data_IF_561262319023
#
_entry.id   IF_561262319023
#
_cell.length_a   1.000
_cell.length_b   1.000
_cell.length_c   1.000
_cell.angle_alpha   90.00
_cell.angle_beta   90.00
_cell.angle_gamma   90.00
#
_symmetry.space_group_name_H-M   'P 1'
#
loop_
_entity.id
_entity.type
_entity.pdbx_description
1 polymer ?
#
# COMPACT_ATOMS: atom_id res chain seq x y z
N UNK A 1 11.95 -6.76 17.67
CA UNK A 1 11.06 -6.52 16.78
C UNK A 1 10.81 -7.44 15.77
N UNK A 2 11.06 -8.18 15.59
CA UNK A 2 10.21 -10.19 14.81
C UNK A 2 9.00 -10.37 15.42
N UNK A 3 8.96 -9.99 16.85
CA UNK A 3 8.11 -10.64 17.77
C UNK A 3 6.57 -9.61 17.80
N UNK A 4 6.88 -8.24 17.61
CA UNK A 4 6.14 -7.35 17.23
C UNK A 4 5.03 -7.14 15.78
N UNK A 5 5.63 -7.74 14.75
CA UNK A 5 6.37 -7.98 13.47
C UNK A 5 5.06 -9.20 13.11
N UNK A 6 5.46 -10.24 13.89
CA UNK A 6 4.73 -11.72 13.93
C UNK A 6 3.27 -11.54 15.09
N UNK A 7 3.16 -10.52 15.71
CA UNK A 7 1.96 -10.33 16.10
C UNK A 7 0.92 -9.51 15.46
N UNK A 8 2.28 -8.51 14.59
CA UNK A 8 0.83 -7.63 13.85
C UNK A 8 0.17 -8.75 12.81
N UNK A 9 1.33 -9.19 11.57
CA UNK A 9 0.45 -10.26 11.20
C UNK A 9 -0.29 -11.46 12.14
N UNK A 10 -0.27 -11.92 13.06
CA UNK A 10 -1.02 -12.69 13.19
C UNK A 10 -2.22 -12.08 13.64
N UNK A 11 -2.17 -10.83 14.58
CA UNK A 11 -3.73 -10.08 14.41
C UNK A 11 -4.76 -10.18 13.40
N UNK A 12 -3.15 -9.51 11.98
CA UNK A 12 -3.78 -9.52 10.54
C UNK A 12 -4.49 -11.28 10.22
N UNK A 13 -3.82 -11.73 10.63
CA UNK A 13 -4.27 -12.86 9.67
C UNK A 13 -5.57 -13.58 10.28
N UNK A 14 -5.60 -13.35 11.79
CA UNK A 14 -6.97 -13.12 12.80
C UNK A 14 -8.26 -12.55 12.15
N UNK A 15 -7.67 -11.23 11.84
CA UNK A 15 -9.16 -10.51 10.98
C UNK A 15 -9.24 -11.58 9.65
N UNK A 16 -8.49 -12.02 8.99
CA UNK A 16 -9.12 -12.80 8.04
C UNK A 16 -9.55 -14.33 7.94
N UNK A 17 -10.06 -14.37 9.00
CA UNK A 17 -9.93 -15.49 9.81
C UNK A 17 -11.35 -15.46 10.93
N UNK A 18 -11.61 -14.38 10.95
CA UNK A 18 -12.99 -13.91 11.34
C UNK A 18 -14.57 -14.40 10.95
N UNK A 19 -15.17 -15.53 11.24
CA UNK A 19 -16.20 -16.26 11.21
C UNK A 19 -17.27 -15.86 10.52
N UNK A 20 -18.33 -16.71 9.56
CA UNK A 20 -18.83 -16.84 8.27
C UNK A 20 -20.19 -15.54 9.00
N UNK A 21 -20.30 -15.53 10.08
CA UNK A 21 -21.45 -14.69 10.90
C UNK A 21 -21.21 -13.40 11.23
N UNK A 22 -19.82 -12.35 10.88
CA UNK A 22 -19.94 -10.92 11.30
C UNK A 22 -20.63 -10.34 10.42
N UNK A 23 -21.41 -8.98 11.27
CA UNK A 23 -21.93 -8.30 9.79
C UNK A 23 -20.82 -7.61 9.39
N UNK A 24 -21.16 -6.73 8.11
CA UNK A 24 -19.96 -6.24 7.19
C UNK A 24 -19.68 -4.79 8.09
N UNK A 25 -20.95 -4.34 9.14
CA UNK A 25 -20.01 -2.84 9.88
C UNK A 25 -18.97 -3.63 10.93
N UNK A 26 -19.22 -4.83 11.75
CA UNK A 26 -18.07 -5.72 12.41
C UNK A 26 -16.99 -5.47 11.50
N UNK A 27 -17.09 -6.15 10.60
CA UNK A 27 -15.75 -6.26 9.34
C UNK A 27 -15.18 -5.19 9.66
N UNK A 28 -15.35 -4.35 9.24
CA UNK A 28 -14.95 -2.72 8.06
C UNK A 28 -14.52 -2.32 9.80
N UNK A 29 -14.76 -2.61 11.18
CA UNK A 29 -14.35 -1.66 12.26
C UNK A 29 -13.09 -2.27 12.70
N UNK A 30 -12.76 -3.55 12.53
CA UNK A 30 -11.88 -4.91 12.91
C UNK A 30 -10.72 -4.59 12.10
N UNK A 31 -11.19 -4.18 10.23
CA UNK A 31 -10.03 -4.07 9.76
C UNK A 31 -9.63 -2.43 9.74
N UNK A 32 -10.66 -1.25 10.03
CA UNK A 32 -10.04 -0.38 10.47
C UNK A 32 -8.89 -0.16 11.38
N UNK A 33 -9.46 -0.92 12.44
CA UNK A 33 -8.12 -0.85 13.74
C UNK A 33 -6.68 -1.74 13.42
N UNK A 34 -6.66 -2.57 12.47
CA UNK A 34 -5.69 -3.21 11.77
C UNK A 34 -4.70 -2.60 11.01
N UNK A 35 -5.91 -1.53 9.87
CA UNK A 35 -5.10 -0.60 9.09
C UNK A 35 -4.34 0.43 9.84
N UNK A 36 -5.07 1.16 10.78
CA UNK A 36 -4.16 2.01 11.81
C UNK A 36 -3.33 1.68 12.80
N UNK A 37 -3.06 0.35 12.77
CA UNK A 37 -2.23 -0.40 13.81
C UNK A 37 -1.23 -0.64 12.96
N UNK A 38 -0.66 -1.20 11.56
CA UNK A 38 0.11 -1.56 10.18
C UNK A 38 0.79 0.11 9.90
N UNK A 39 -0.01 0.96 10.05
CA UNK A 39 0.36 2.27 9.44
C UNK A 39 0.98 3.00 10.93
N UNK A 40 0.85 3.11 11.77
CA UNK A 40 1.25 3.51 13.21
C UNK A 40 2.99 2.04 13.11
N UNK A 41 2.73 1.37 12.56
CA UNK A 41 4.08 0.73 12.29
C UNK A 41 4.86 1.20 11.53
N UNK A 42 4.68 1.65 10.50
CA UNK A 42 5.08 2.02 9.13
C UNK A 42 6.25 3.51 10.02
N UNK A 43 4.79 4.04 10.58
CA UNK A 43 5.50 5.67 11.34
C UNK A 43 6.74 4.96 11.90
N UNK A 44 6.50 4.44 13.25
CA UNK A 44 7.85 4.55 14.24
C UNK A 44 9.26 3.62 13.38
N UNK A 45 8.44 2.78 12.69
CA UNK A 45 9.96 1.74 12.57
C UNK A 45 10.09 2.66 10.16
N UNK A 46 9.77 3.71 9.42
CA UNK A 46 10.07 4.00 8.74
C UNK A 46 11.69 3.84 8.04
N UNK A 47 12.40 3.68 8.94
CA UNK A 47 13.99 3.46 8.54
C UNK A 47 14.23 1.70 8.75
N UNK A 48 13.55 1.21 8.80
CA UNK A 48 13.24 -0.38 9.45
C UNK A 48 13.12 -1.13 8.47
N UNK A 49 14.04 -1.03 6.90
CA UNK A 49 13.46 -1.60 5.65
C UNK A 49 12.99 -3.11 6.30
N UNK A 50 13.23 -4.22 6.50
CA UNK A 50 12.60 -5.23 6.84
C UNK A 50 10.74 -5.21 7.39
N UNK A 51 11.32 -4.42 8.28
CA UNK A 51 9.72 -3.85 9.22
C UNK A 51 8.44 -3.28 8.13
N UNK A 52 9.03 -2.47 7.35
CA UNK A 52 8.16 -1.28 6.51
C UNK A 52 8.10 -2.29 5.24
N UNK A 53 8.63 -3.27 4.53
CA UNK A 53 8.66 -4.31 3.92
C UNK A 53 7.40 -4.78 3.89
N UNK A 54 7.83 -6.05 5.52
CA UNK A 54 6.44 -6.72 6.16
C UNK A 54 5.29 -5.95 6.36
N UNK A 55 5.23 -4.42 6.53
CA UNK A 55 4.17 -4.05 6.76
C UNK A 55 3.02 -3.18 5.47
N UNK A 56 3.81 -3.03 4.48
CA UNK A 56 3.54 -2.76 3.10
C UNK A 56 3.02 -3.90 2.22
N UNK A 57 3.86 -5.07 2.83
CA UNK A 57 3.19 -6.33 2.17
C UNK A 57 1.80 -6.76 2.84
N UNK A 58 1.39 -6.70 4.27
CA UNK A 58 0.32 -6.66 5.14
C UNK A 58 -0.62 -5.60 4.46
N UNK A 59 -0.23 -4.05 3.77
CA UNK A 59 -1.13 -3.54 3.53
C UNK A 59 -1.82 -3.50 2.11
N UNK A 60 -0.70 -4.47 1.29
CA UNK A 60 -1.52 -5.34 -0.47
C UNK A 60 -2.62 -6.16 0.22
N UNK A 61 -2.56 -7.20 0.85
CA UNK A 61 -3.33 -7.85 1.50
C UNK A 61 -4.90 -7.03 1.59
N UNK A 62 -5.15 -6.44 2.04
CA UNK A 62 -6.12 -5.26 2.18
C UNK A 62 -6.77 -4.60 0.56
N UNK A 63 -5.46 -4.65 -0.15
CA UNK A 63 -6.01 -4.03 -1.67
C UNK A 63 -5.73 -5.16 -2.69
N UNK A 64 -5.98 -6.37 -2.26
CA UNK A 64 -5.45 -7.43 -3.32
C UNK A 64 -7.15 -7.66 -4.38
N UNK A 65 -6.58 -6.95 -5.49
CA UNK A 65 -8.03 -6.95 -6.69
C UNK A 65 -7.88 -8.84 -6.62
N UNK A 66 -9.03 -8.96 -6.43
CA UNK A 66 -9.88 -10.53 -7.37
C UNK A 66 -9.98 -10.46 -8.66
N UNK A 67 -9.19 -10.61 -9.20
CA UNK A 67 -9.36 -10.77 -11.20
C UNK A 67 -10.67 -10.78 -11.21
N UNK A 68 -11.97 -9.70 -11.56
CA UNK A 68 -12.81 -9.28 -11.77
C UNK A 68 -13.08 -8.35 -11.52
N UNK A 69 -12.92 -7.18 -11.05
CA UNK A 69 -13.37 -6.10 -11.52
C UNK A 69 -14.57 -5.33 -10.10
N UNK A 70 -14.28 -6.37 -8.99
CA UNK A 70 -15.11 -5.33 -8.18
C UNK A 70 -13.74 -5.54 -6.49
N UNK A 71 -13.72 -4.25 -5.76
CA UNK A 71 -12.55 -4.58 -4.92
C UNK A 71 -13.33 -5.06 -3.88
N UNK A 72 -13.47 -5.57 -3.33
CA UNK A 72 -14.52 -6.00 -2.06
C UNK A 72 -14.27 -5.63 -0.66
N UNK A 73 -12.81 -5.15 -0.64
CA UNK A 73 -12.03 -5.10 0.34
C UNK A 73 -11.73 -2.91 0.67
N UNK A 74 -11.78 -2.40 -0.40
CA UNK A 74 -11.56 -0.83 -0.35
C UNK A 74 -12.55 -0.46 -0.50
N UNK A 75 -13.65 -0.69 -1.27
CA UNK A 75 -15.39 0.20 -0.62
C UNK A 75 -15.50 -0.64 1.07
N UNK A 76 -14.79 -1.28 1.62
CA UNK A 76 -15.30 -1.33 3.07
C UNK A 76 -14.26 -0.96 3.97
N UNK A 77 -12.75 -0.59 3.66
CA UNK A 77 -12.10 0.36 4.14
C UNK A 77 -12.37 2.06 4.02
N UNK A 78 -13.03 2.50 4.64
CA UNK A 78 -13.46 4.30 3.95
C UNK A 78 -12.63 4.62 3.42
N UNK A 79 -12.95 5.71 2.42
CA UNK A 79 -11.65 6.47 1.31
C UNK A 79 -10.51 6.67 2.42
N UNK A 80 -11.18 7.35 3.34
CA UNK A 80 -9.92 8.23 4.22
C UNK A 80 -8.88 7.51 4.59
N UNK A 81 -9.20 6.08 5.21
CA UNK A 81 -7.92 5.16 5.25
C UNK A 81 -6.66 4.79 3.93
N UNK A 82 -7.26 4.65 2.43
CA UNK A 82 -6.75 4.74 1.47
C UNK A 82 -6.10 6.25 1.08
N UNK A 83 -6.14 7.16 1.48
CA UNK A 83 -5.40 8.23 1.62
C UNK A 83 -4.15 8.26 2.41
N UNK A 84 -4.58 8.05 3.95
CA UNK A 84 -3.39 7.92 4.76
C UNK A 84 -2.25 7.02 4.29
N UNK A 85 -2.50 5.69 3.75
CA UNK A 85 -1.75 4.42 3.59
C UNK A 85 -1.25 5.05 2.11
N UNK A 86 -1.08 6.13 1.28
CA UNK A 86 -0.46 6.60 0.22
C UNK A 86 0.87 7.38 1.17
N UNK A 87 0.51 8.09 2.04
CA UNK A 87 1.27 9.04 2.32
C UNK A 87 2.20 8.01 3.04
N UNK A 88 1.63 7.35 4.06
CA UNK A 88 2.85 6.27 4.54
C UNK A 88 3.92 5.70 4.25
N UNK A 89 2.95 5.47 2.98
CA UNK A 89 4.10 4.43 2.31
C UNK A 89 5.26 5.16 1.05
N UNK A 90 4.46 6.59 1.19
CA UNK A 90 5.73 7.23 0.05
C UNK A 90 6.56 7.68 1.33
N UNK A 91 6.76 7.56 2.30
CA UNK A 91 7.45 8.10 3.21
C UNK A 91 8.38 7.42 3.35
N UNK A 92 8.31 5.54 3.47
CA UNK A 92 8.47 4.94 3.33
C UNK A 92 9.27 4.33 2.64
N UNK A 93 9.21 4.98 0.98
CA UNK A 93 9.89 4.93 -0.08
C UNK A 93 11.19 5.57 0.10
N UNK A 94 10.63 6.83 0.20
CA UNK A 94 11.95 7.99 0.77
C UNK A 94 13.12 7.89 1.61
N UNK A 95 12.34 7.25 2.86
CA UNK A 95 13.71 6.66 3.70
C UNK A 95 14.14 5.64 3.21
N UNK A 96 13.42 5.07 2.03
CA UNK A 96 14.33 3.83 1.69
C UNK A 96 14.55 3.49 0.34
N UNK A 97 15.36 4.38 -0.56
CA UNK A 97 15.39 4.31 -1.93
C UNK A 97 15.68 3.20 -2.21
N UNK A 98 16.46 2.70 -1.36
CA UNK A 98 17.87 1.62 -2.29
C UNK A 98 17.06 0.20 -1.83
N UNK A 99 16.00 -0.22 -1.27
CA UNK A 99 15.49 -1.31 -0.98
C UNK A 99 14.57 -1.81 -2.56
N UNK A 100 14.51 -2.59 -3.09
CA UNK A 100 14.06 -2.55 -4.50
C UNK A 100 12.47 -3.65 -3.64
N UNK A 101 12.85 -4.50 -3.20
CA UNK A 101 11.43 -5.12 -2.54
C UNK A 101 10.78 -4.05 -1.52
N UNK A 102 11.07 -3.35 -1.22
CA UNK A 102 10.08 -2.24 -0.42
C UNK A 102 9.60 -1.58 -1.47
N UNK A 103 10.29 -0.90 -2.71
CA UNK A 103 9.75 0.13 -3.77
C UNK A 103 9.09 -0.63 -4.44
N UNK A 104 9.44 -2.02 -4.81
CA UNK A 104 8.14 -3.40 -5.57
C UNK A 104 7.16 -3.38 -4.90
N UNK A 105 6.62 -3.86 -3.38
CA UNK A 105 5.51 -3.96 -2.60
C UNK A 105 4.81 -2.50 -2.82
N UNK A 106 5.41 -1.44 -2.58
CA UNK A 106 4.91 0.62 -2.51
C UNK A 106 4.35 0.36 -3.88
N UNK A 107 4.99 0.54 -4.70
CA UNK A 107 4.33 0.39 -6.31
C UNK A 107 3.26 -0.40 -6.81
N UNK A 108 3.12 -1.80 -6.23
CA UNK A 108 1.91 -2.60 -6.47
C UNK A 108 0.70 -2.49 -5.87
N UNK A 109 0.93 -1.47 -4.30
CA UNK A 109 0.03 -1.25 -3.37
C UNK A 109 -0.25 0.43 -3.85
N UNK A 110 0.32 1.24 -4.44
CA UNK A 110 -0.29 2.74 -4.82
C UNK A 110 -1.14 2.16 -5.92
N UNK A 111 -0.73 1.07 -6.87
CA UNK A 111 -1.48 0.55 -8.46
C UNK A 111 -3.02 0.24 -7.83
N UNK A 112 -2.52 -1.00 -6.95
CA UNK A 112 -3.87 -1.27 -6.08
C UNK A 112 -5.01 0.03 -5.95
N UNK A 113 -4.42 0.59 -5.17
CA UNK A 113 -5.00 1.78 -4.09
C UNK A 113 -5.95 2.56 -5.44
N UNK A 114 -5.10 2.73 -6.76
CA UNK A 114 -5.57 3.89 -7.77
C UNK A 114 -6.52 2.86 -8.60
N UNK A 115 -6.41 1.70 -8.99
CA UNK A 115 -7.63 0.92 -9.73
C UNK A 115 -9.03 0.94 -9.17
N UNK A 116 -8.91 1.20 -7.58
CA UNK A 116 -9.77 0.67 -7.15
C UNK A 116 -10.50 2.15 -6.52
N UNK A 117 -10.06 3.55 -6.30
CA UNK A 117 -10.79 4.65 -6.41
C UNK A 117 -10.14 6.16 -7.22
N UNK A 118 -9.54 5.24 -9.14
CA UNK A 118 -8.88 5.94 -10.01
C UNK A 118 -9.35 7.63 -9.66
N UNK A 119 -10.07 8.29 -9.71
CA UNK A 119 -10.22 9.63 -9.58
C UNK A 119 -9.75 10.24 -7.95
N UNK A 120 -10.20 9.51 -6.91
CA UNK A 120 -9.61 10.33 -5.40
C UNK A 120 -8.01 9.86 -5.31
N UNK A 121 -7.29 8.51 -5.45
CA UNK A 121 -6.45 7.74 -5.08
C UNK A 121 -5.18 8.47 -6.17
N UNK A 122 -5.71 8.89 -7.37
CA UNK A 122 -5.11 9.30 -8.68
C UNK A 122 -4.24 10.70 -8.00
N UNK A 123 -4.91 11.81 -7.65
CA UNK A 123 -4.54 13.10 -7.10
C UNK A 123 -3.72 13.06 -6.12
N UNK A 124 -3.82 11.72 -4.79
CA UNK A 124 -3.24 11.78 -4.13
C UNK A 124 -1.84 11.32 -4.24
N UNK A 125 -2.16 10.10 -4.94
CA UNK A 125 -0.06 9.35 -5.64
C UNK A 125 0.22 10.34 -6.28
N UNK A 126 -0.22 10.99 -7.31
CA UNK A 126 0.43 12.50 -7.68
C UNK A 126 0.97 13.26 -6.56
N UNK A 127 0.54 13.67 -6.08
CA UNK A 127 0.36 14.61 -5.14
C UNK A 127 1.81 14.43 -4.04
N UNK A 128 1.47 12.99 -3.16
CA UNK A 128 2.44 12.31 -2.45
C UNK A 128 3.90 11.80 -3.19
N UNK A 129 3.96 11.79 -4.34
CA UNK A 129 5.26 11.33 -4.71
C UNK A 129 6.21 12.66 -5.16
N UNK A 130 5.88 13.67 -4.53
CA UNK A 130 6.72 14.89 -4.79
C UNK A 130 6.00 16.10 -5.87
N UNK A 131 6.15 17.42 -5.57
CA UNK A 131 5.97 19.39 -5.94
C UNK A 131 6.01 18.44 -7.60
N UNK A 132 6.47 17.80 -8.20
CA UNK A 132 5.93 17.72 -9.91
C UNK A 132 5.57 16.39 -10.41
N UNK A 133 4.49 15.46 -9.27
CA UNK A 133 3.79 14.72 -9.17
C UNK A 133 5.05 12.85 -9.24
N UNK A 134 4.80 12.08 -9.84
CA UNK A 134 5.35 10.71 -10.23
C UNK A 134 6.64 10.66 -10.12
N UNK A 135 7.35 11.92 -9.73
CA UNK A 135 9.39 11.86 -9.68
C UNK A 135 9.44 10.99 -8.72
N UNK A 136 8.61 10.69 -7.63
CA UNK A 136 9.45 9.25 -7.01
C UNK A 136 9.47 7.98 -7.20
N UNK A 137 8.79 7.88 -8.04
CA UNK A 137 8.62 6.59 -8.77
C UNK A 137 9.53 6.21 -9.92
N UNK A 138 9.11 7.39 -11.01
CA UNK A 138 10.43 8.01 -11.83
C UNK A 138 11.96 7.62 -11.04
N UNK A 139 12.13 8.32 -10.11
CA UNK A 139 13.76 8.03 -9.76
C UNK A 139 14.17 6.90 -8.91
N UNK A 140 12.68 6.25 -8.92
CA UNK A 140 12.96 4.68 -8.22
C UNK A 140 13.42 3.97 -9.51
N UNK A 141 12.72 4.31 -10.58
CA UNK A 141 13.34 3.07 -11.93
C UNK A 141 14.85 3.74 -12.32
N UNK A 142 14.93 4.60 -12.14
CA UNK A 142 16.17 5.48 -12.64
C UNK A 142 17.41 4.93 -11.65
N UNK A 143 16.88 4.88 -10.46
CA UNK A 143 17.95 4.23 -9.27
C UNK A 143 18.55 2.61 -9.19
N UNK A 144 17.11 1.78 -10.10
CA UNK A 144 17.55 0.60 -10.28
C UNK A 144 17.09 -0.07 -11.81
N UNK A 145 18.13 0.22 -12.53
CA UNK A 145 17.72 0.25 -14.29
C UNK A 145 17.96 -1.31 -14.69
N UNK A 146 18.50 -2.18 -13.95
CA UNK A 146 18.90 -3.88 -13.79
C UNK A 146 17.39 -4.39 -13.24
N UNK A 147 16.72 -3.69 -12.02
CA UNK A 147 15.78 -4.52 -12.09
C UNK A 147 14.67 -4.55 -12.75
N UNK A 148 14.20 -5.29 -13.44
CA UNK A 148 13.26 -5.88 -14.34
C UNK A 148 12.01 -5.48 -13.58
N UNK A 149 11.69 -6.02 -12.44
CA UNK A 149 10.62 -5.94 -11.44
C UNK A 149 10.34 -4.59 -11.08
N UNK A 150 11.30 -3.75 -10.66
CA UNK A 150 10.82 -2.12 -10.40
C UNK A 150 10.83 -1.37 -11.63
N UNK A 151 11.10 -1.63 -12.99
CA UNK A 151 10.73 -1.29 -14.26
C UNK A 151 9.18 -1.70 -14.66
N UNK A 152 8.92 -3.08 -14.66
CA UNK A 152 7.83 -3.52 -14.55
C UNK A 152 6.65 -3.31 -13.74
N UNK A 153 6.71 -3.02 -12.48
CA UNK A 153 6.13 -2.16 -11.30
C UNK A 153 6.11 -0.74 -11.79
N UNK A 154 6.44 -0.25 -11.69
CA UNK A 154 7.04 1.44 -12.04
C UNK A 154 6.17 1.85 -13.43
N UNK A 155 6.28 1.50 -14.57
CA UNK A 155 5.50 1.28 -15.41
C UNK A 155 4.21 1.12 -15.37
N UNK A 156 3.78 -0.04 -14.73
CA UNK A 156 2.17 -0.46 -14.69
C UNK A 156 1.49 0.46 -14.07
N UNK A 157 2.55 1.31 -12.69
CA UNK A 157 1.82 2.04 -11.75
C UNK A 157 1.29 3.57 -12.68
N UNK A 158 2.79 3.75 -13.36
CA UNK A 158 2.86 4.89 -14.44
C UNK A 158 1.30 4.92 -15.41
N UNK A 159 1.34 3.60 -15.76
CA UNK A 159 0.78 3.34 -16.88
C UNK A 159 -1.16 3.64 -15.84
N UNK A 160 -1.26 3.21 -14.60
CA UNK A 160 -2.62 3.57 -14.01
C UNK A 160 -2.76 5.11 -14.31
N UNK A 161 -2.02 5.45 -13.23
CA UNK A 161 -2.17 7.06 -13.56
C UNK A 161 -2.21 8.01 -14.05
N UNK A 162 -1.95 7.73 -15.54
CA UNK A 162 -1.92 8.57 -16.97
C UNK A 162 -3.29 7.91 -17.70
N UNK A 163 -3.93 6.84 -17.55
CA UNK A 163 -5.50 6.46 -17.82
C UNK A 163 -6.41 7.40 -17.24
N UNK A 164 -6.52 7.56 -16.27
CA UNK A 164 -7.71 8.16 -15.82
C UNK A 164 -7.95 9.90 -16.54
N UNK A 165 -8.70 9.55 -17.52
CA UNK A 165 -9.51 10.92 -18.10
C UNK A 165 -10.36 11.91 -17.57
#
# INVERSE_FOLDING_TARGET
>A
AETTTMNALSQLSQIYLYETDATDEDMAEHMHAALEKVLSLIDKNHNNVPIVTLCVRALMAFTVSTDGGKNVNIEACNLVIVYEVVDYVVKAMNANPNSCELLRYSMKLLRNIDIASPDTANTKIVQACDFSGISRIIGSMYAHPQCKIIQDDGCLLLWSLCNDD
#
